data_IF_791395768364
#
_entry.id   IF_791395768364
#
_cell.length_a   1.000
_cell.length_b   1.000
_cell.length_c   1.000
_cell.angle_alpha   90.00
_cell.angle_beta   90.00
_cell.angle_gamma   90.00
#
_symmetry.space_group_name_H-M   'P 1'
#
loop_
_entity.id
_entity.type
_entity.pdbx_description
1 polymer ?
#
# COMPACT_ATOMS: atom_id res chain seq x y z
N UNK A 1 10.16 -12.32 -7.67
CA UNK A 1 9.29 -12.95 -6.52
C UNK A 1 8.71 -13.87 -7.50
N UNK A 2 8.43 -15.01 -7.38
CA UNK A 2 7.58 -15.65 -8.05
C UNK A 2 6.34 -16.32 -6.89
N UNK A 3 5.26 -15.89 -6.95
CA UNK A 3 4.27 -15.47 -5.89
C UNK A 3 3.46 -16.82 -6.40
N UNK A 4 3.34 -18.19 -5.30
CA UNK A 4 2.83 -19.47 -5.58
C UNK A 4 1.54 -18.87 -4.53
N UNK A 5 0.30 -18.97 -4.99
CA UNK A 5 -0.36 -18.00 -4.55
C UNK A 5 -1.62 -18.72 -4.99
N UNK A 6 -2.73 -19.67 -3.95
CA UNK A 6 -3.22 -20.55 -4.66
C UNK A 6 -4.91 -19.51 -3.92
N UNK A 7 -6.43 -19.75 -4.31
CA UNK A 7 -7.17 -19.42 -4.54
C UNK A 7 -7.70 -19.31 -2.75
N UNK A 8 -7.03 -20.83 -2.08
CA UNK A 8 -7.89 -21.10 -0.55
C UNK A 8 -6.60 -20.00 0.26
N UNK A 9 -5.60 -19.76 -0.36
CA UNK A 9 -4.21 -19.15 0.64
C UNK A 9 -4.83 -17.58 0.43
N UNK A 10 -5.32 -16.66 -0.64
CA UNK A 10 -5.99 -15.80 -0.89
C UNK A 10 -7.06 -15.42 0.23
N UNK A 11 -7.94 -16.56 -0.10
CA UNK A 11 -9.51 -16.35 0.63
C UNK A 11 -8.71 -15.77 2.33
N UNK A 12 -8.15 -17.26 2.49
CA UNK A 12 -7.46 -17.50 4.26
C UNK A 12 -7.01 -16.12 4.55
N UNK A 13 -5.93 -15.65 3.99
CA UNK A 13 -5.31 -14.44 4.01
C UNK A 13 -5.85 -13.25 4.89
N UNK A 14 -5.94 -12.30 6.11
CA UNK A 14 -6.44 -11.35 6.35
C UNK A 14 -6.28 -10.71 5.89
N UNK A 15 -5.14 -9.80 5.30
CA UNK A 15 -4.76 -8.48 4.23
C UNK A 15 -3.96 -9.23 3.30
N UNK A 16 -4.28 -8.02 2.25
CA UNK A 16 -3.60 -8.09 1.27
C UNK A 16 -1.75 -8.24 1.57
N UNK A 17 -1.57 -7.52 2.52
CA UNK A 17 -0.08 -7.50 2.60
C UNK A 17 0.41 -9.04 2.93
N UNK A 18 -0.13 -9.64 3.89
CA UNK A 18 -0.02 -11.22 4.15
C UNK A 18 0.23 -11.76 2.64
N UNK A 19 -0.59 -11.83 1.93
CA UNK A 19 -0.41 -12.33 0.39
C UNK A 19 1.32 -11.36 -0.37
N UNK A 20 0.77 -10.46 -0.08
CA UNK A 20 2.46 -9.81 -1.34
C UNK A 20 3.53 -9.87 -0.50
N UNK A 21 3.36 -9.78 0.92
CA UNK A 21 4.70 -10.28 1.52
C UNK A 21 5.05 -11.44 2.64
N UNK A 22 6.03 -12.24 2.04
CA UNK A 22 6.07 -13.12 2.64
C UNK A 22 7.03 -13.26 4.30
N UNK A 23 8.10 -11.84 4.78
CA UNK A 23 8.08 -11.61 5.43
C UNK A 23 7.29 -11.18 6.59
N UNK A 24 7.37 -11.55 7.58
CA UNK A 24 6.00 -11.11 9.13
C UNK A 24 6.51 -9.23 9.25
N UNK A 25 7.49 -8.96 8.94
CA UNK A 25 8.82 -7.70 9.31
C UNK A 25 8.00 -7.07 8.19
N UNK A 26 8.25 -7.46 7.21
CA UNK A 26 7.95 -6.44 5.77
C UNK A 26 6.48 -6.16 5.98
N UNK A 27 5.50 -7.07 6.27
CA UNK A 27 4.31 -6.97 5.96
C UNK A 27 3.87 -5.87 7.36
N UNK A 28 4.42 -6.07 8.79
CA UNK A 28 4.11 -4.53 9.70
C UNK A 28 5.02 -3.52 9.08
N UNK A 29 5.93 -3.28 8.69
CA UNK A 29 6.18 -2.34 8.07
C UNK A 29 5.45 -1.57 6.98
N UNK A 30 5.36 -2.48 6.22
CA UNK A 30 4.09 -2.02 4.83
C UNK A 30 2.86 -1.74 5.47
N UNK A 31 2.37 -2.40 6.96
CA UNK A 31 1.24 -1.97 7.58
C UNK A 31 1.48 -0.41 8.23
N UNK A 32 2.79 -0.06 8.50
CA UNK A 32 2.47 1.34 9.09
C UNK A 32 2.53 2.02 8.47
N UNK A 33 3.43 2.01 7.28
CA UNK A 33 3.49 2.75 6.02
C UNK A 33 1.90 3.36 5.40
N UNK A 34 1.09 2.48 5.46
CA UNK A 34 -0.18 2.39 4.92
C UNK A 34 -1.45 3.28 5.73
N UNK A 35 -0.80 2.91 7.23
CA UNK A 35 -1.58 3.39 8.34
C UNK A 35 -1.16 5.02 8.37
N UNK A 36 0.14 5.30 7.91
CA UNK A 36 0.75 6.91 7.52
C UNK A 36 0.02 7.50 6.81
N UNK A 37 0.17 6.80 5.29
CA UNK A 37 -0.38 7.16 4.29
C UNK A 37 -2.14 7.41 4.50
N UNK A 38 -3.41 6.65 5.36
CA UNK A 38 -4.32 6.83 5.65
C UNK A 38 -4.54 8.09 6.64
N UNK A 39 -3.61 8.34 7.51
CA UNK A 39 -3.80 9.14 8.69
C UNK A 39 -3.58 10.40 7.59
N UNK A 40 -2.87 10.61 6.18
CA UNK A 40 -3.00 11.60 5.54
C UNK A 40 -3.70 11.27 3.99
N UNK A 41 -4.74 11.31 3.95
CA UNK A 41 -5.26 10.85 3.27
C UNK A 41 -5.48 9.91 1.67
N UNK A 42 -4.60 9.17 2.10
CA UNK A 42 -4.08 8.24 1.12
C UNK A 42 -3.06 8.19 0.47
N UNK A 43 -2.44 9.35 0.87
CA UNK A 43 -1.40 10.68 -0.32
C UNK A 43 0.14 10.31 0.88
N UNK A 44 1.16 10.18 0.61
CA UNK A 44 2.51 10.92 0.78
C UNK A 44 3.20 11.45 -0.29
N UNK A 45 3.97 12.57 0.10
CA UNK A 45 5.31 13.22 -0.72
C UNK A 45 6.86 12.55 -0.63
N UNK A 46 7.55 12.61 -1.70
CA UNK A 46 8.67 11.99 -1.39
C UNK A 46 9.54 12.35 -0.41
N UNK A 47 9.36 13.65 0.13
CA UNK A 47 10.30 14.22 1.31
C UNK A 47 9.53 13.39 2.66
N UNK A 48 8.21 13.28 2.59
CA UNK A 48 7.61 12.95 3.85
C UNK A 48 8.20 11.11 4.11
N UNK A 49 7.64 10.55 2.40
CA UNK A 49 7.71 9.37 2.53
C UNK A 49 9.37 8.77 3.04
N UNK A 50 10.28 9.83 2.90
CA UNK A 50 12.17 9.92 3.11
C UNK A 50 12.23 9.77 4.78
N UNK A 51 11.73 11.09 5.10
CA UNK A 51 11.46 11.08 6.50
C UNK A 51 10.87 9.89 7.69
N UNK A 52 9.51 9.19 7.06
CA UNK A 52 9.29 8.52 7.22
C UNK A 52 9.99 6.88 7.33
N UNK A 53 10.56 6.88 6.67
CA UNK A 53 11.93 5.65 6.03
C UNK A 53 13.37 5.90 7.08
N UNK A 54 13.47 7.15 7.39
CA UNK A 54 14.30 7.44 8.50
C UNK A 54 14.03 6.92 9.72
N UNK A 55 12.86 7.75 10.45
CA UNK A 55 12.17 7.28 11.09
C UNK A 55 11.99 5.63 11.79
N UNK A 56 11.69 5.29 10.78
CA UNK A 56 11.76 3.15 10.81
C UNK A 56 12.92 2.99 11.15
N UNK A 57 14.18 3.00 10.55
CA UNK A 57 15.18 2.61 10.63
C UNK A 57 15.98 2.85 11.80
N UNK A 58 15.33 4.18 12.39
CA UNK A 58 16.05 4.85 13.47
C UNK A 58 15.09 4.25 14.47
N UNK A 59 14.10 3.55 14.65
CA UNK A 59 13.24 3.01 15.55
C UNK A 59 12.35 3.84 16.20
N UNK A 60 12.20 4.82 15.65
CA UNK A 60 11.65 6.59 16.05
C UNK A 60 9.80 6.21 16.03
N UNK A 61 9.77 4.69 15.04
CA UNK A 61 8.35 4.50 14.99
C UNK A 61 7.48 3.19 16.11
N UNK A 62 6.75 3.23 17.00
CA UNK A 62 6.18 2.11 17.98
C UNK A 62 5.50 1.34 16.86
N UNK A 63 5.66 -0.34 17.30
CA UNK A 63 5.13 -1.16 17.02
C UNK A 63 3.89 -1.85 18.00
N UNK A 64 3.22 -1.91 18.49
CA UNK A 64 2.33 -2.66 19.82
C UNK A 64 3.36 -2.21 21.26
N UNK A 65 3.41 -0.80 20.79
CA UNK A 65 4.62 -0.26 22.49
C UNK A 65 6.17 -0.78 22.40
N UNK A 66 6.17 -1.56 21.16
CA UNK A 66 7.34 -1.37 21.23
C UNK A 66 8.19 -0.22 19.92
N UNK A 67 9.80 0.19 19.79
CA UNK A 67 10.10 0.27 18.63
C UNK A 67 10.92 -0.35 17.77
N UNK A 68 9.89 0.36 16.69
CA UNK A 68 10.07 -1.01 15.71
C UNK A 68 10.94 -0.63 14.31
N UNK A 69 12.08 -1.43 13.96
CA UNK A 69 13.45 -1.31 13.24
C UNK A 69 12.96 -1.91 11.46
N UNK A 70 12.73 -1.24 10.88
CA UNK A 70 13.38 -1.67 8.94
C UNK A 70 13.63 -0.79 8.37
N UNK A 71 14.80 -1.71 7.46
CA UNK A 71 15.93 -0.80 6.27
C UNK A 71 15.09 -0.16 5.74
N UNK A 72 15.72 0.68 5.41
CA UNK A 72 15.07 2.19 4.51
C UNK A 72 15.65 1.67 2.95
N UNK A 73 16.68 0.94 3.16
CA UNK A 73 16.82 0.42 1.66
C UNK A 73 15.69 -0.94 1.26
N UNK A 74 15.29 -1.58 2.24
CA UNK A 74 14.09 -2.58 2.14
C UNK A 74 12.91 -2.12 1.60
N UNK A 75 12.47 -1.09 2.38
CA UNK A 75 11.36 -0.26 2.29
C UNK A 75 10.78 0.22 0.86
N UNK A 76 12.11 0.94 -0.08
CA UNK A 76 11.90 1.40 -0.74
C UNK A 76 12.01 0.20 -1.81
N UNK A 77 13.46 -0.40 -1.95
CA UNK A 77 13.28 -1.45 -2.70
C UNK A 77 12.88 -3.28 -3.17
N UNK A 78 11.57 -3.15 -1.48
CA UNK A 78 10.44 -4.25 -1.44
C UNK A 78 9.38 -3.55 -1.46
N UNK A 79 9.01 -2.78 -0.81
CA UNK A 79 7.59 -2.42 -0.32
C UNK A 79 6.91 -1.42 -1.00
N UNK A 80 7.48 -0.21 -1.42
CA UNK A 80 7.29 0.74 -2.69
C UNK A 80 7.93 0.25 -3.46
N UNK A 81 8.81 -0.47 -4.07
CA UNK A 81 8.90 -1.26 -5.40
C UNK A 81 7.87 -2.49 -5.71
N UNK A 82 7.17 -2.96 -4.86
CA UNK A 82 6.20 -3.93 -5.04
C UNK A 82 4.52 -3.71 -5.38
N UNK A 83 4.70 -2.19 -4.03
CA UNK A 83 3.12 -1.77 -4.19
C UNK A 83 2.94 -0.64 -5.41
N UNK A 84 3.87 -0.61 -5.94
CA UNK A 84 3.76 0.61 -7.75
C UNK A 84 3.48 -0.30 -8.33
N UNK A 85 4.77 -1.61 -8.44
CA UNK A 85 4.90 -2.22 -9.44
C UNK A 85 3.34 -3.32 -9.92
N UNK A 86 2.62 -3.46 -8.77
CA UNK A 86 1.26 -4.20 -8.81
C UNK A 86 0.37 -3.13 -8.98
N UNK A 87 0.12 -1.83 -8.76
CA UNK A 87 -0.88 -0.66 -8.98
C UNK A 87 -1.21 -0.40 -7.88
N UNK A 88 -1.10 -0.89 -6.37
CA UNK A 88 -1.37 -0.58 -5.31
C UNK A 88 -1.45 0.86 -5.00
N UNK A 89 -0.39 1.69 -5.08
CA UNK A 89 0.35 2.86 -5.33
C UNK A 89 0.54 3.89 -6.80
N UNK A 90 0.15 4.69 -6.62
CA UNK A 90 0.43 5.45 -8.27
C UNK A 90 1.63 6.06 -7.33
N UNK A 91 3.00 6.09 -8.57
CA UNK A 91 4.00 7.50 -8.27
C UNK A 91 3.79 8.17 -9.12
N UNK A 92 4.24 9.92 -8.25
CA UNK A 92 3.97 10.86 -9.19
C UNK A 92 2.61 11.33 -9.19
N UNK A 93 1.62 10.84 -8.52
CA UNK A 93 0.20 11.44 -8.60
C UNK A 93 0.03 12.79 -8.88
N UNK A 94 -0.70 13.82 -9.41
CA UNK A 94 -0.13 14.95 -8.90
C UNK A 94 -1.71 15.34 -7.82
N UNK A 95 -1.50 16.07 -7.23
CA UNK A 95 -2.52 16.80 -5.76
C UNK A 95 -2.14 18.13 -6.37
N UNK A 96 -3.19 19.29 -6.30
CA UNK A 96 -2.87 20.15 -6.10
C UNK A 96 -3.11 20.62 -4.48
N UNK A 97 -1.88 21.56 -4.24
CA UNK A 97 -2.26 21.70 -2.30
C UNK A 97 -2.36 23.47 -2.44
N UNK A 98 -3.21 23.80 -2.12
CA UNK A 98 -3.78 24.81 -1.70
C UNK A 98 -3.39 25.87 -0.76
N UNK A 99 -2.34 25.21 0.01
CA UNK A 99 -1.25 26.01 1.31
C UNK A 99 -0.56 26.81 0.62
N UNK A 100 -0.08 26.01 -0.56
CA UNK A 100 1.31 26.22 -1.71
C UNK A 100 1.05 26.90 -2.55
N UNK A 101 -0.47 26.77 -2.96
CA UNK A 101 -0.54 27.14 -4.20
C UNK A 101 0.30 26.02 -5.53
N UNK A 102 0.57 25.34 -5.45
CA UNK A 102 1.57 24.77 -6.80
C UNK A 102 0.93 22.96 -6.28
N UNK A 103 1.54 22.43 -7.53
CA UNK A 103 1.02 20.82 -7.63
C UNK A 103 2.51 20.20 -6.91
N UNK A 104 2.02 18.85 -6.33
CA UNK A 104 2.65 18.11 -5.88
C UNK A 104 2.78 16.95 -6.58
N UNK A 105 3.73 16.30 -6.35
CA UNK A 105 3.81 15.11 -6.82
C UNK A 105 3.57 13.98 -5.50
N UNK A 106 3.25 13.14 -5.84
CA UNK A 106 2.93 12.07 -4.58
C UNK A 106 2.91 10.78 -4.78
N UNK A 107 3.03 9.95 -3.79
CA UNK A 107 2.35 8.56 -4.04
C UNK A 107 0.98 8.08 -3.76
N UNK A 108 0.20 7.85 -4.74
CA UNK A 108 -1.01 7.81 -3.82
C UNK A 108 -1.61 6.39 -3.77
N UNK A 109 -2.28 5.98 -2.32
CA UNK A 109 -3.10 4.98 -2.19
C UNK A 109 -4.73 4.76 -3.77
N UNK A 110 -4.28 3.89 -4.29
CA UNK A 110 -5.49 3.32 -5.65
C UNK A 110 -6.87 2.77 -5.04
N UNK A 111 -7.85 3.10 -5.30
CA UNK A 111 -8.62 1.91 -5.07
C UNK A 111 -9.03 1.49 -6.92
N UNK A 112 -9.48 0.26 -6.31
CA UNK A 112 -9.52 -0.13 -8.00
C UNK A 112 -11.17 -0.52 -8.39
N UNK A 113 -11.31 -0.39 -9.84
CA UNK A 113 -12.55 -0.59 -10.47
C UNK A 113 -12.06 -2.22 -10.88
N UNK A 114 -13.47 -2.85 -9.61
CA UNK A 114 -13.58 -3.99 -9.87
C UNK A 114 -15.06 -4.55 -9.99
N UNK A 115 -15.59 -5.34 -10.88
CA UNK A 115 -16.83 -6.07 -11.06
C UNK A 115 -17.36 -6.15 -9.59
N UNK A 116 -18.83 -6.23 -10.01
CA UNK A 116 -19.77 -6.83 -8.48
C UNK A 116 -19.48 -8.09 -8.32
N UNK A 117 -19.21 -8.76 -9.67
CA UNK A 117 -18.83 -10.40 -9.46
C UNK A 117 -17.88 -10.78 -9.03
N UNK A 118 -17.03 -11.66 -9.12
CA UNK A 118 -15.76 -12.72 -9.16
C UNK A 118 -16.36 -13.02 -10.82
N UNK A 119 -14.32 -13.14 -11.38
CA UNK A 119 -14.54 -13.76 -12.68
C UNK A 119 -14.81 -15.59 -12.80
N UNK A 120 -15.02 -15.57 -13.39
CA UNK A 120 -15.14 -17.73 -13.18
C UNK A 120 -13.69 -18.13 -13.07
N UNK A 121 -12.91 -18.00 -13.44
CA UNK A 121 -11.64 -18.74 -14.00
C UNK A 121 -10.66 -18.06 -13.67
N UNK A 122 -9.64 -18.54 -12.94
CA UNK A 122 -8.00 -18.90 -12.59
C UNK A 122 -7.17 -17.52 -12.14
N UNK A 123 -6.35 -17.10 -12.61
CA UNK A 123 -5.46 -15.60 -12.20
C UNK A 123 -6.57 -14.52 -12.03
N UNK A 124 -7.21 -13.84 -12.91
CA UNK A 124 -8.43 -13.37 -12.61
C UNK A 124 -9.45 -13.10 -11.68
N UNK A 125 -9.84 -14.64 -10.94
CA UNK A 125 -10.13 -14.53 -9.69
C UNK A 125 -9.46 -13.90 -8.56
N UNK A 126 -8.05 -15.03 -8.31
CA UNK A 126 -7.14 -14.50 -7.83
C UNK A 126 -7.35 -12.86 -7.38
N UNK A 127 -6.88 -11.83 -8.49
CA UNK A 127 -6.88 -10.83 -8.54
C UNK A 127 -7.47 -10.21 -8.12
N UNK A 128 -9.09 -10.65 -8.29
CA UNK A 128 -10.21 -9.76 -8.29
C UNK A 128 -10.63 -10.10 -6.55
N UNK A 129 -10.65 -11.33 -5.90
CA UNK A 129 -10.21 -11.08 -4.29
C UNK A 129 -9.17 -10.39 -3.73
N UNK A 130 -7.98 -10.23 -4.21
CA UNK A 130 -6.85 -9.22 -3.80
C UNK A 130 -6.99 -7.87 -3.95
N UNK A 131 -7.56 -7.48 -4.66
CA UNK A 131 -8.05 -6.11 -5.21
C UNK A 131 -9.41 -5.44 -4.43
N UNK A 132 -10.57 -6.73 -3.78
CA UNK A 132 -11.60 -6.22 -3.24
C UNK A 132 -11.40 -6.16 -1.99
N UNK A 133 -10.63 -7.28 -1.30
CA UNK A 133 -9.47 -6.80 0.33
C UNK A 133 -9.13 -5.56 -0.10
N UNK A 134 -8.14 -5.32 -0.45
CA UNK A 134 -7.29 -4.07 -0.58
C UNK A 134 -8.51 -2.80 -0.67
N UNK A 135 -9.73 -2.64 -1.53
CA UNK A 135 -10.95 -1.83 -1.81
C UNK A 135 -11.24 -1.72 -0.55
N UNK A 136 -11.73 -3.00 0.26
CA UNK A 136 -12.35 -2.95 1.54
C UNK A 136 -11.17 -2.41 2.52
N UNK A 137 -10.04 -2.77 2.87
CA UNK A 137 -9.20 -1.85 3.71
C UNK A 137 -8.80 -0.14 3.74
N UNK A 138 -9.55 0.42 2.47
CA UNK A 138 -8.74 1.65 2.11
C UNK A 138 -10.64 2.09 1.45
N UNK A 139 -11.36 1.71 1.61
CA UNK A 139 -12.35 1.80 1.23
C UNK A 139 -13.43 3.65 1.69
N UNK A 140 -12.82 4.28 2.63
CA UNK A 140 -12.73 5.42 2.54
C UNK A 140 -11.95 6.50 1.95
N UNK A 141 -11.18 5.86 0.92
CA UNK A 141 -10.45 6.98 -0.04
C UNK A 141 -11.62 7.54 -1.33
N UNK A 142 -11.47 8.73 -1.75
CA UNK A 142 -12.07 8.99 -2.65
C UNK A 142 -11.65 7.94 -4.12
N UNK A 143 -12.72 7.31 -4.83
CA UNK A 143 -12.08 6.98 -6.03
C UNK A 143 -11.93 7.55 -7.03
N UNK A 144 -10.49 7.90 -7.70
CA UNK A 144 -10.66 9.55 -8.18
C UNK A 144 -11.74 9.45 -8.89
N UNK A 145 -11.79 11.13 -8.73
CA UNK A 145 -12.85 11.68 -9.79
C UNK A 145 -12.01 11.71 -11.20
N UNK A 146 -12.56 11.44 -12.15
CA UNK A 146 -12.51 11.20 -13.70
C UNK A 146 -12.66 12.72 -14.02
N UNK A 147 -11.05 13.17 -14.57
CA UNK A 147 -11.60 14.53 -14.91
C UNK A 147 -12.18 14.03 -16.28
#
# INVERSE_FOLDING_TARGET
>A
MRLNISEESVIKAKSVLEILFPNRKTQIAAKLLLNHMRENNGIITKNALNVFARRLENKEILYNNMPFKYSRRNLYGTIIKNLVKLGFIQRNALVWDDRLKRTLKVYQIQIFDIPNKPPAIGFWRLAYYICRKWNEEFSHFPKEQKS
#
